data_IF_134209768650
#
_entry.id   IF_134209768650
#
_cell.length_a   1.000
_cell.length_b   1.000
_cell.length_c   1.000
_cell.angle_alpha   90.00
_cell.angle_beta   90.00
_cell.angle_gamma   90.00
#
_symmetry.space_group_name_H-M   'P 1'
#
loop_
_entity.id
_entity.type
_entity.pdbx_description
1 polymer ?
#
# COMPACT_ATOMS: atom_id res chain seq x y z
N UNK A 1 6.85 11.16 -34.46
CA UNK A 1 6.40 9.24 -34.01
C UNK A 1 7.78 8.70 -32.82
N UNK A 2 7.35 9.31 -31.27
CA UNK A 2 8.50 9.49 -30.35
C UNK A 2 7.75 8.78 -29.04
N UNK A 3 7.59 7.52 -29.26
CA UNK A 3 6.90 6.73 -27.76
C UNK A 3 8.18 6.93 -26.52
N UNK A 4 7.97 7.21 -25.39
CA UNK A 4 8.36 7.23 -24.78
C UNK A 4 8.33 6.22 -23.28
N UNK A 5 9.27 4.99 -23.93
CA UNK A 5 9.25 3.71 -22.82
C UNK A 5 9.39 4.48 -21.49
N UNK A 6 8.24 4.51 -21.30
CA UNK A 6 8.12 4.77 -19.45
C UNK A 6 7.87 3.45 -18.81
N UNK A 7 8.63 2.30 -19.00
CA UNK A 7 9.04 0.99 -17.98
C UNK A 7 9.19 1.69 -16.79
N UNK A 8 8.64 1.57 -16.05
CA UNK A 8 8.70 2.03 -14.51
C UNK A 8 9.08 0.58 -14.13
N UNK A 9 10.50 -0.03 -13.99
CA UNK A 9 10.96 -0.70 -12.81
C UNK A 9 9.95 -0.76 -11.87
N UNK A 10 8.71 -0.89 -11.90
CA UNK A 10 7.77 -1.09 -10.40
C UNK A 10 8.92 -2.87 -9.63
N UNK A 11 9.73 -2.78 -9.33
CA UNK A 11 10.34 -3.59 -8.60
C UNK A 11 9.26 -3.95 -7.40
N UNK A 12 8.01 -4.96 -7.97
CA UNK A 12 7.12 -5.29 -7.13
C UNK A 12 7.73 -6.51 -6.29
N UNK A 13 8.19 -6.02 -4.63
CA UNK A 13 8.36 -6.88 -3.96
C UNK A 13 6.81 -7.41 -3.60
N UNK A 14 6.65 -8.76 -4.14
CA UNK A 14 5.53 -9.51 -4.04
C UNK A 14 4.71 -9.42 -2.83
N UNK A 15 5.54 -9.05 -1.60
CA UNK A 15 5.15 -9.05 -0.42
C UNK A 15 4.00 -8.27 -0.33
N UNK A 16 2.80 -8.61 0.38
CA UNK A 16 1.50 -7.75 0.15
C UNK A 16 1.60 -6.87 0.78
N UNK A 17 2.75 -6.77 2.03
CA UNK A 17 2.25 -5.49 2.98
C UNK A 17 3.28 -4.32 2.37
N UNK A 18 4.06 -4.40 1.53
CA UNK A 18 5.53 -3.51 0.91
C UNK A 18 4.62 -3.10 -0.54
N UNK A 19 3.29 -3.93 -1.23
CA UNK A 19 2.26 -3.05 -2.00
C UNK A 19 1.52 -2.74 -1.48
N UNK A 20 1.00 -2.54 -0.32
CA UNK A 20 -0.30 -2.42 0.54
C UNK A 20 0.25 -0.99 0.91
N UNK A 21 2.07 -0.49 1.55
CA UNK A 21 2.23 0.59 2.25
C UNK A 21 2.47 2.18 0.83
N UNK A 22 2.99 0.66 -0.12
CA UNK A 22 3.37 1.62 -1.59
C UNK A 22 1.53 2.50 -2.00
N UNK A 23 0.82 1.83 -2.26
CA UNK A 23 -0.43 2.47 -2.41
C UNK A 23 -1.35 3.81 -1.94
N UNK A 24 -0.71 3.69 -0.27
CA UNK A 24 -1.17 4.27 0.36
C UNK A 24 0.20 5.51 0.37
N UNK A 25 1.08 5.37 0.06
CA UNK A 25 2.24 6.78 -0.27
C UNK A 25 1.83 7.15 -1.27
N UNK A 26 1.31 6.37 -2.23
CA UNK A 26 1.02 7.05 -4.02
C UNK A 26 -0.39 7.86 -3.46
N UNK A 27 -1.39 7.78 -2.79
CA UNK A 27 -2.37 8.49 -2.72
C UNK A 27 -2.16 9.30 -1.47
N UNK A 28 -1.05 9.69 -1.07
CA UNK A 28 -0.89 10.78 -0.03
C UNK A 28 -1.13 11.01 1.27
N UNK A 29 -1.66 9.59 1.81
CA UNK A 29 -2.38 9.25 2.54
C UNK A 29 -1.18 9.02 4.22
N UNK A 30 -1.55 9.24 5.39
CA UNK A 30 -0.91 8.72 6.46
C UNK A 30 -1.80 7.01 6.86
N UNK A 31 -0.99 6.39 8.22
CA UNK A 31 -1.70 5.49 8.31
C UNK A 31 -3.17 5.80 8.87
N UNK A 32 -3.33 7.02 9.76
CA UNK A 32 -4.63 7.35 10.44
C UNK A 32 -5.68 7.86 9.14
N UNK A 33 -5.06 8.53 8.63
CA UNK A 33 -6.02 9.24 7.36
C UNK A 33 -6.12 8.01 6.26
N UNK A 34 -5.85 6.87 6.33
CA UNK A 34 -6.53 5.13 5.55
C UNK A 34 -7.17 5.09 6.21
N UNK A 35 -7.12 4.76 8.35
CA UNK A 35 -7.96 4.35 8.66
C UNK A 35 -9.42 4.79 8.93
N UNK A 36 -9.20 5.98 9.12
CA UNK A 36 -10.66 6.73 8.95
C UNK A 36 -11.50 6.37 7.59
N UNK A 37 -10.72 6.74 6.41
CA UNK A 37 -11.26 6.40 5.52
C UNK A 37 -12.08 5.03 5.39
N UNK A 38 -11.25 3.95 5.38
CA UNK A 38 -11.90 2.85 5.26
C UNK A 38 -12.58 1.98 6.82
N UNK A 39 -12.68 2.69 7.69
CA UNK A 39 -13.43 2.42 8.64
C UNK A 39 -12.65 1.51 9.91
N UNK A 40 -11.19 0.70 9.56
CA UNK A 40 -10.69 0.30 10.14
C UNK A 40 -9.78 0.87 11.37
N UNK A 41 -8.80 0.02 12.15
CA UNK A 41 -8.21 0.47 13.19
C UNK A 41 -6.52 0.93 12.32
N UNK A 42 -5.90 1.62 13.11
CA UNK A 42 -4.56 1.87 12.73
C UNK A 42 -4.03 0.89 12.66
N UNK A 43 -3.67 -0.29 13.82
CA UNK A 43 -3.40 -1.32 14.33
C UNK A 43 -3.70 -2.02 12.95
N UNK A 44 -4.88 -2.63 12.16
CA UNK A 44 -4.96 -3.41 11.30
C UNK A 44 -4.59 -3.09 10.73
N UNK A 45 -4.12 -1.27 9.54
CA UNK A 45 -3.51 -0.64 8.75
C UNK A 45 -2.05 -1.38 8.74
N UNK A 46 -1.69 -1.00 9.87
CA UNK A 46 -0.08 -1.51 10.40
C UNK A 46 0.34 -2.84 10.11
N UNK A 47 -0.55 -3.88 10.65
CA UNK A 47 -0.90 -4.86 10.68
C UNK A 47 -0.68 -5.92 9.00
N UNK A 48 -1.33 -4.58 7.87
CA UNK A 48 -1.40 -5.00 6.88
C UNK A 48 0.23 -4.89 6.05
N UNK A 49 0.53 -3.54 6.31
CA UNK A 49 1.63 -3.18 5.93
C UNK A 49 2.50 -4.02 6.33
N UNK A 50 3.15 -4.25 7.69
CA UNK A 50 3.76 -5.10 8.18
C UNK A 50 4.32 -7.01 7.97
N UNK A 51 3.24 -6.88 7.11
CA UNK A 51 2.30 -8.72 6.93
C UNK A 51 2.15 -9.44 7.53
N UNK A 52 1.69 -8.84 9.12
CA UNK A 52 1.49 -9.63 9.83
C UNK A 52 -0.14 -10.48 9.95
N UNK A 53 -0.55 -9.58 9.05
CA UNK A 53 -2.24 -9.77 8.81
C UNK A 53 -2.33 -10.40 7.44
N UNK A 54 -1.87 -11.62 6.54
CA UNK A 54 -2.97 -12.21 5.37
C UNK A 54 -4.17 -12.26 5.28
N UNK A 55 -4.94 -12.05 6.46
CA UNK A 55 -6.79 -11.78 6.17
C UNK A 55 -6.91 -11.11 7.03
N UNK A 56 -7.86 -9.78 6.42
CA UNK A 56 -8.64 -8.72 7.57
C UNK A 56 -9.85 -9.67 7.03
N UNK A 57 -10.24 -10.40 9.08
CA UNK A 57 -11.68 -10.70 8.96
C UNK A 57 -12.49 -9.74 9.31
#
# INVERSE_FOLDING_TARGET
>A
MARAETEGEIGVDDRPGTTFKRFRHHAGLTQEALAERSGVSVRTIRGLETGTRRNPQ
#
